data_IF_599202970516
#
_entry.id   IF_599202970516
#
_cell.length_a   1.000
_cell.length_b   1.000
_cell.length_c   1.000
_cell.angle_alpha   90.00
_cell.angle_beta   90.00
_cell.angle_gamma   90.00
#
_symmetry.space_group_name_H-M   'P 1'
#
loop_
_entity.id
_entity.type
_entity.pdbx_description
1 polymer ?
#
# COMPACT_ATOMS: atom_id res chain seq x y z
N UNK A 1 -1.61 -20.13 16.79
CA UNK A 1 -2.45 -19.61 16.25
C UNK A 1 -2.09 -18.06 15.95
N UNK A 2 -1.15 -16.98 17.09
CA UNK A 2 -0.28 -16.31 16.72
C UNK A 2 0.44 -15.63 15.42
N UNK A 3 0.91 -16.56 15.54
CA UNK A 3 1.77 -17.05 14.18
C UNK A 3 0.88 -16.61 12.66
N UNK A 4 0.04 -17.91 13.22
CA UNK A 4 -1.16 -18.12 11.59
C UNK A 4 -2.02 -16.20 11.48
N UNK A 5 -1.82 -16.23 12.32
CA UNK A 5 -2.67 -14.48 12.31
C UNK A 5 -1.59 -13.32 12.47
N UNK A 6 -0.74 -13.46 12.53
CA UNK A 6 0.72 -12.45 11.97
C UNK A 6 0.98 -12.85 10.17
N UNK A 7 1.19 -14.15 10.02
CA UNK A 7 0.98 -14.38 8.81
C UNK A 7 0.12 -13.35 7.87
N UNK A 8 -1.30 -13.87 8.11
CA UNK A 8 -2.44 -13.40 7.47
C UNK A 8 -2.55 -11.99 7.50
N UNK A 9 -2.04 -11.11 8.94
CA UNK A 9 -1.96 -9.69 8.24
C UNK A 9 -1.12 -9.18 7.56
N UNK A 10 -0.24 -10.24 7.41
CA UNK A 10 1.14 -9.34 6.20
C UNK A 10 0.77 -9.98 4.77
N UNK A 11 -0.39 -10.62 4.92
CA UNK A 11 -0.70 -11.36 3.69
C UNK A 11 -1.40 -10.57 3.00
N UNK A 12 -2.15 -9.55 3.91
CA UNK A 12 -3.48 -8.93 3.79
C UNK A 12 -2.64 -7.69 3.24
N UNK A 13 -1.87 -7.14 3.90
CA UNK A 13 -1.20 -5.88 3.39
C UNK A 13 -0.58 -5.95 2.35
N UNK A 14 0.38 -6.95 2.08
CA UNK A 14 0.93 -6.94 0.85
C UNK A 14 -0.09 -7.28 -0.29
N UNK A 15 -1.25 -8.02 0.09
CA UNK A 15 -2.18 -7.77 -1.43
C UNK A 15 -2.92 -6.38 -1.57
N UNK A 16 -3.48 -5.70 -0.20
CA UNK A 16 -3.99 -4.40 -0.39
C UNK A 16 -2.72 -3.50 -1.21
N UNK A 17 -1.78 -4.02 -0.43
CA UNK A 17 -0.28 -2.65 -1.73
C UNK A 17 -0.47 -2.99 -3.06
N UNK A 18 -0.49 -4.58 -3.80
CA UNK A 18 -0.26 -5.08 -4.59
C UNK A 18 -2.12 -4.77 -5.55
N UNK A 19 -3.54 -4.69 -4.88
CA UNK A 19 -4.71 -4.25 -5.70
C UNK A 19 -4.67 -2.92 -6.10
N UNK A 20 -4.10 -1.83 -5.29
CA UNK A 20 -4.61 -0.73 -6.27
C UNK A 20 -3.66 -0.36 -6.95
N UNK A 21 -4.12 -0.07 -8.51
CA UNK A 21 -3.60 0.38 -9.76
C UNK A 21 -4.54 1.32 -10.06
N UNK A 22 -3.66 2.47 -10.52
CA UNK A 22 -4.34 4.18 -11.15
C UNK A 22 -3.74 4.27 -12.06
N UNK A 23 -4.45 4.02 -13.46
CA UNK A 23 -4.08 4.16 -14.55
C UNK A 23 -3.93 5.46 -15.15
N UNK A 24 -3.42 6.60 -15.42
CA UNK A 24 -3.25 7.78 -16.03
C UNK A 24 -2.65 8.20 -17.26
N UNK A 25 -3.55 8.70 -18.42
CA UNK A 25 -3.31 8.45 -19.53
C UNK A 25 -3.12 10.09 -20.24
N UNK A 26 -3.79 10.89 -18.90
CA UNK A 26 -3.05 12.36 -19.45
C UNK A 26 -2.65 13.16 -18.88
N UNK A 27 -1.29 13.07 -19.17
CA UNK A 27 0.16 14.08 -18.83
C UNK A 27 0.26 14.79 -18.04
N UNK A 28 -1.17 16.25 -18.16
CA UNK A 28 -1.66 16.77 -16.84
C UNK A 28 -1.92 16.38 -15.38
N UNK A 29 -1.95 15.09 -15.46
CA UNK A 29 -2.38 14.87 -14.07
C UNK A 29 -1.36 14.32 -13.26
N UNK A 30 0.02 14.01 -13.86
CA UNK A 30 1.31 13.80 -13.55
C UNK A 30 2.33 14.58 -13.80
N UNK A 31 2.07 16.21 -13.53
CA UNK A 31 3.24 17.20 -13.27
C UNK A 31 3.88 17.13 -11.94
N UNK A 32 4.87 17.71 -12.41
CA UNK A 32 5.71 17.88 -11.53
C UNK A 32 6.56 16.23 -10.88
N UNK A 33 6.35 14.74 -11.94
CA UNK A 33 6.60 13.88 -11.03
C UNK A 33 8.01 13.80 -12.22
N UNK A 34 9.59 13.34 -11.27
CA UNK A 34 10.83 13.43 -11.70
C UNK A 34 10.87 11.94 -12.81
N UNK A 35 11.89 12.34 -13.84
CA UNK A 35 11.67 11.60 -14.88
C UNK A 35 11.98 10.02 -14.35
N UNK A 36 12.06 9.60 -13.28
CA UNK A 36 12.69 8.31 -12.90
C UNK A 36 11.63 7.45 -12.19
N UNK A 37 10.39 8.49 -11.56
CA UNK A 37 9.29 7.76 -11.42
C UNK A 37 8.08 7.76 -12.53
N UNK A 38 8.63 8.56 -13.33
CA UNK A 38 7.53 8.18 -14.36
C UNK A 38 7.77 7.13 -15.31
N UNK A 39 9.55 6.71 -15.76
CA UNK A 39 9.76 5.59 -15.76
C UNK A 39 9.68 4.02 -15.06
N UNK A 40 9.04 4.20 -14.16
CA UNK A 40 9.00 3.29 -12.88
C UNK A 40 7.11 2.97 -13.14
N UNK A 41 6.60 4.44 -14.01
CA UNK A 41 5.28 3.91 -13.31
C UNK A 41 4.80 3.59 -15.17
N UNK A 42 5.43 4.22 -15.79
CA UNK A 42 5.54 3.06 -17.24
C UNK A 42 5.53 1.79 -17.34
N UNK A 43 7.25 1.41 -16.94
CA UNK A 43 7.31 -0.17 -16.33
C UNK A 43 6.40 -0.90 -15.67
N UNK A 44 5.58 -0.34 -14.71
CA UNK A 44 4.40 -0.58 -14.05
C UNK A 44 3.13 -0.99 -15.21
N UNK A 45 3.20 0.13 -15.95
CA UNK A 45 1.96 -0.07 -17.14
C UNK A 45 2.30 -0.88 -18.18
N UNK A 46 3.56 -1.20 -18.28
CA UNK A 46 4.07 -2.24 -19.32
C UNK A 46 3.19 -3.82 -18.80
N UNK A 47 3.87 -3.65 -17.43
CA UNK A 47 3.73 -5.08 -17.21
C UNK A 47 2.25 -5.45 -17.01
N UNK A 48 1.30 -4.68 -17.04
CA UNK A 48 -0.32 -4.61 -16.66
C UNK A 48 -0.65 -4.98 -18.06
N UNK A 49 0.03 -5.01 -19.01
CA UNK A 49 -0.75 -5.09 -20.52
C UNK A 49 -0.33 -3.93 -21.32
N UNK A 50 0.14 -2.62 -20.74
CA UNK A 50 0.51 -1.43 -21.88
C UNK A 50 1.40 -1.03 -22.82
N UNK A 51 2.04 -2.30 -23.44
CA UNK A 51 3.04 -2.10 -23.77
C UNK A 51 3.72 -1.66 -24.73
N UNK A 52 2.91 -0.39 -25.23
CA UNK A 52 3.55 0.79 -25.58
C UNK A 52 4.00 1.89 -24.63
N UNK A 53 4.03 1.97 -23.51
CA UNK A 53 3.95 2.89 -22.30
C UNK A 53 5.57 3.10 -22.60
N UNK A 54 5.79 5.00 -22.16
CA UNK A 54 6.80 5.66 -22.08
C UNK A 54 7.07 6.36 -20.88
N UNK A 55 7.80 6.61 -20.29
CA UNK A 55 8.02 8.18 -19.88
C UNK A 55 7.64 9.27 -19.95
N UNK A 56 7.93 9.36 -21.24
CA UNK A 56 7.61 10.51 -21.98
C UNK A 56 6.25 10.66 -21.85
N UNK A 57 5.43 9.53 -22.52
CA UNK A 57 4.23 9.72 -23.29
C UNK A 57 2.90 8.40 -22.88
N UNK A 58 3.70 7.81 -21.58
CA UNK A 58 2.53 7.48 -20.78
C UNK A 58 1.90 5.91 -21.82
N UNK A 59 0.99 5.68 -20.87
CA UNK A 59 0.15 5.52 -19.73
C UNK A 59 1.29 5.22 -19.25
N UNK A 60 1.01 5.62 -17.73
CA UNK A 60 1.12 5.55 -16.84
C UNK A 60 0.38 4.39 -15.22
N UNK A 61 1.40 4.16 -14.74
CA UNK A 61 0.40 3.04 -13.50
C UNK A 61 1.07 3.55 -12.11
N UNK A 62 -0.03 4.06 -11.66
CA UNK A 62 0.38 4.53 -9.69
C UNK A 62 -0.23 3.30 -9.05
N UNK A 63 1.15 3.40 -8.06
CA UNK A 63 1.16 1.92 -7.20
C UNK A 63 1.20 2.43 -5.85
N UNK A 64 0.76 1.43 -4.91
CA UNK A 64 1.29 1.61 -3.50
C UNK A 64 2.90 1.17 -3.05
N UNK A 65 3.42 0.48 -3.65
CA UNK A 65 4.60 0.37 -3.21
C UNK A 65 5.47 1.70 -2.89
N UNK A 66 6.59 1.49 -2.11
CA UNK A 66 6.92 2.57 -1.59
C UNK A 66 7.73 3.65 -2.32
N UNK A 67 8.48 3.41 -3.28
CA UNK A 67 8.94 3.82 -4.41
C UNK A 67 8.20 4.83 -5.22
N UNK A 68 7.15 3.92 -5.61
CA UNK A 68 5.84 5.25 -6.20
C UNK A 68 5.12 5.77 -5.59
N UNK A 69 4.39 5.21 -4.54
CA UNK A 69 3.58 6.14 -3.13
C UNK A 69 4.70 7.51 -2.60
N UNK A 70 5.99 6.92 -2.76
CA UNK A 70 7.03 8.42 -2.39
C UNK A 70 6.57 9.27 -3.53
N UNK A 71 6.78 9.26 -4.72
CA UNK A 71 7.47 9.81 -5.15
C UNK A 71 5.68 10.65 -5.37
N UNK A 72 5.05 10.37 -5.64
CA UNK A 72 3.51 11.05 -5.73
C UNK A 72 3.16 12.28 -4.63
N UNK A 73 3.31 11.23 -3.58
CA UNK A 73 3.62 12.51 -2.22
C UNK A 73 4.42 13.45 -2.29
N UNK A 74 5.63 13.30 -3.36
CA UNK A 74 6.34 14.49 -2.66
C UNK A 74 6.63 15.15 -4.00
N UNK A 75 6.50 14.96 -5.51
CA UNK A 75 6.72 15.56 -6.58
C UNK A 75 5.63 15.84 -7.37
N UNK A 76 3.84 14.98 -7.00
CA UNK A 76 3.03 15.39 -7.80
C UNK A 76 2.78 16.97 -7.65
N UNK A 77 2.15 17.45 -8.45
CA UNK A 77 1.50 19.23 -8.26
C UNK A 77 0.11 18.81 -8.22
N UNK A 78 -0.44 18.01 -8.92
CA UNK A 78 -2.07 17.47 -8.48
C UNK A 78 -2.33 17.16 -7.41
N UNK A 79 -2.94 18.14 -7.07
CA UNK A 79 -3.44 18.01 -5.32
C UNK A 79 -4.62 17.09 -5.29
N UNK A 80 -5.78 16.56 -6.23
CA UNK A 80 -6.40 15.26 -6.28
C UNK A 80 -5.53 14.20 -6.75
N UNK A 81 -4.97 14.07 -7.58
CA UNK A 81 -3.90 12.79 -7.09
C UNK A 81 -3.32 12.56 -5.68
N UNK A 82 -2.29 13.71 -5.04
CA UNK A 82 -2.21 13.54 -4.00
C UNK A 82 -3.46 12.44 -2.88
N UNK A 83 -4.45 13.76 -2.82
CA UNK A 83 -5.47 13.08 -2.29
C UNK A 83 -5.90 11.69 -2.08
N UNK A 84 -5.96 10.93 -3.41
CA UNK A 84 -6.34 9.53 -3.82
C UNK A 84 -5.63 8.73 -3.40
N UNK A 85 -4.42 9.31 -3.71
CA UNK A 85 -3.31 8.35 -3.38
C UNK A 85 -2.77 7.91 -1.93
N UNK A 86 -3.06 9.21 -1.20
CA UNK A 86 -3.07 9.21 0.09
C UNK A 86 -4.03 8.55 0.98
N UNK A 87 -5.28 9.00 0.03
CA UNK A 87 -6.23 7.91 0.89
C UNK A 87 -6.10 6.63 1.08
N UNK A 88 -5.98 5.87 -0.42
CA UNK A 88 -5.63 4.33 -0.84
C UNK A 88 -4.44 3.92 0.12
N UNK A 89 -3.66 4.45 0.25
CA UNK A 89 -2.58 4.35 1.00
C UNK A 89 -2.47 4.10 2.72
N UNK A 90 -3.44 4.83 3.11
CA UNK A 90 -3.65 4.76 4.74
C UNK A 90 -4.90 3.99 4.93
N UNK A 91 -5.62 3.87 4.26
CA UNK A 91 -6.69 2.68 4.28
C UNK A 91 -6.50 1.23 3.34
N UNK A 92 -4.86 0.86 3.45
CA UNK A 92 -4.41 -0.16 3.08
C UNK A 92 -5.15 -1.06 3.84
N UNK A 93 -5.82 -2.82 3.46
CA UNK A 93 -5.66 -4.10 4.65
C UNK A 93 -6.86 -3.77 5.62
N UNK A 94 -7.97 -2.28 5.79
CA UNK A 94 -8.65 -2.07 6.60
C UNK A 94 -10.32 -2.16 6.22
N UNK A 95 -10.37 -3.23 4.88
CA UNK A 95 -12.02 -3.51 4.86
C UNK A 95 -11.91 -4.60 3.08
N UNK A 96 -13.32 -4.79 3.45
CA UNK A 96 -13.49 -6.56 3.25
C UNK A 96 -12.62 -7.66 2.92
N UNK A 97 -12.29 -8.38 1.89
CA UNK A 97 -11.47 -9.87 2.47
C UNK A 97 -9.96 -9.47 2.89
N UNK A 98 -9.65 -8.45 3.14
CA UNK A 98 -8.16 -7.97 3.61
C UNK A 98 -8.12 -7.07 4.76
N UNK A 99 -9.49 -7.19 5.33
CA UNK A 99 -9.54 -6.37 6.50
C UNK A 99 -8.96 -6.75 8.34
N UNK A 100 -7.73 -5.93 8.11
CA UNK A 100 -7.18 -6.54 9.40
C UNK A 100 -7.48 -6.37 10.68
N UNK A 101 -8.55 -5.12 10.77
CA UNK A 101 -9.00 -5.03 11.81
C UNK A 101 -9.09 -6.08 13.37
N UNK A 102 -10.26 -6.68 12.65
CA UNK A 102 -10.54 -7.91 13.52
C UNK A 102 -8.86 -8.89 13.75
N UNK A 103 -8.03 -9.00 12.78
CA UNK A 103 -6.82 -9.44 13.28
C UNK A 103 -6.07 -9.02 14.42
N UNK A 104 -5.88 -7.79 14.09
CA UNK A 104 -5.61 -6.72 15.13
C UNK A 104 -6.02 -7.10 16.63
N UNK A 105 -7.00 -7.35 17.10
CA UNK A 105 -8.03 -7.48 18.40
C UNK A 105 -7.69 -8.55 18.44
N UNK A 106 -7.77 -9.68 17.43
CA UNK A 106 -7.35 -11.37 18.38
C UNK A 106 -6.09 -11.49 18.25
N UNK A 107 -5.09 -10.81 17.96
CA UNK A 107 -3.65 -10.78 18.51
C UNK A 107 -3.63 -10.03 19.52
N UNK A 108 -4.26 -8.96 20.22
CA UNK A 108 -4.07 -8.01 21.19
C UNK A 108 -4.74 -9.21 22.02
N UNK A 109 -5.47 -9.34 22.10
CA UNK A 109 -5.90 -10.70 23.29
C UNK A 109 -5.23 -11.82 23.43
N UNK A 110 -4.82 -12.73 22.63
CA UNK A 110 -4.09 -14.01 23.01
C UNK A 110 -2.28 -13.37 23.24
N UNK A 111 -2.07 -12.09 22.92
CA UNK A 111 -0.93 -11.67 23.54
C UNK A 111 -0.93 -11.30 25.64
N UNK A 112 -2.41 -10.87 25.19
CA UNK A 112 -2.77 -11.02 26.74
C UNK A 112 -2.39 -11.90 27.42
N UNK A 113 -3.60 -12.83 26.92
CA UNK A 113 -3.49 -13.97 27.26
C UNK A 113 -2.25 -14.61 27.71
N UNK A 114 -1.09 -14.20 26.79
CA UNK A 114 -0.10 -15.32 26.82
C UNK A 114 0.95 -14.39 27.84
N UNK A 115 0.90 -13.32 28.06
CA UNK A 115 1.61 -12.64 29.44
C UNK A 115 1.17 -12.91 30.85
N UNK A 116 -0.40 -13.16 30.67
CA UNK A 116 -0.86 -13.91 31.98
C UNK A 116 -0.54 -15.09 32.42
N UNK A 117 -0.48 -15.90 31.40
CA UNK A 117 0.34 -17.50 31.62
C UNK A 117 1.82 -17.29 31.71
N UNK A 118 2.50 -16.30 31.35
CA UNK A 118 3.77 -16.83 32.08
C UNK A 118 4.18 -15.51 33.36
N UNK A 119 3.01 -14.45 34.11
CA UNK A 119 2.99 -13.72 35.83
C UNK A 119 3.41 -12.70 34.99
N UNK A 120 3.01 -11.83 33.85
CA UNK A 120 3.11 -10.84 33.32
C UNK A 120 2.02 -10.05 33.49
N UNK A 121 1.83 -8.04 33.65
CA UNK A 121 0.68 -7.95 33.65
C UNK A 121 0.29 -7.38 32.21
N UNK A 122 0.90 -7.19 31.18
CA UNK A 122 0.91 -6.89 29.88
C UNK A 122 1.44 -8.24 29.46
N UNK A 123 1.87 -7.43 27.90
CA UNK A 123 2.89 -8.61 26.91
C UNK A 123 4.01 -7.40 26.65
N UNK A 124 4.24 -5.72 26.96
CA UNK A 124 5.11 -5.45 26.94
C UNK A 124 6.27 -5.74 27.76
N UNK A 125 6.08 -6.46 29.11
CA UNK A 125 6.54 -7.03 30.32
C UNK A 125 7.13 -8.38 29.49
N UNK A 126 6.80 -8.90 28.79
CA UNK A 126 7.22 -10.24 27.97
C UNK A 126 8.11 -10.23 27.10
#
# INVERSE_FOLDING_TARGET
ELERLSEKFGENVLDATKKFEKLITDKKEIDGLPATALGLAAQSAVSKGHENATAENGPWVITLDAPSYIAVMQHARNRSLREEVYRAYITRASSGDLDNTLLIEQILKLRLEKAKLLNYNNYAEV
#
